data_IF_382664460951
#
_entry.id   IF_382664460951
#
_cell.length_a   1.000
_cell.length_b   1.000
_cell.length_c   1.000
_cell.angle_alpha   90.00
_cell.angle_beta   90.00
_cell.angle_gamma   90.00
#
_symmetry.space_group_name_H-M   'P 1'
#
loop_
_entity.id
_entity.type
_entity.pdbx_description
1 polymer ?
#
# COMPACT_ATOMS: atom_id res chain seq x y z
N UNK A 1 3.75 27.68 4.36
CA UNK A 1 3.54 26.21 5.23
C UNK A 1 3.70 25.48 3.62
N UNK A 2 4.65 26.03 2.77
CA UNK A 2 5.48 25.53 1.72
C UNK A 2 6.41 24.81 1.85
N UNK A 3 7.62 24.39 3.04
CA UNK A 3 8.36 23.82 3.82
C UNK A 3 8.06 22.44 4.42
N UNK A 4 6.31 22.57 5.05
CA UNK A 4 5.94 21.73 5.93
C UNK A 4 5.31 20.48 4.05
N UNK A 5 4.60 21.23 3.28
CA UNK A 5 4.41 20.11 2.36
C UNK A 5 5.62 19.19 1.50
N UNK A 6 6.84 20.44 1.64
CA UNK A 6 8.02 19.81 0.66
C UNK A 6 8.95 18.61 1.64
N UNK A 7 8.62 18.78 3.48
CA UNK A 7 8.66 17.67 4.21
C UNK A 7 7.91 16.26 4.14
N UNK A 8 6.69 16.54 3.67
CA UNK A 8 5.76 15.70 3.92
C UNK A 8 6.01 14.60 2.48
N UNK A 9 6.20 15.13 1.08
CA UNK A 9 6.66 14.72 0.19
C UNK A 9 7.74 14.19 -0.43
N UNK A 10 9.43 14.50 0.67
CA UNK A 10 10.24 13.79 1.24
C UNK A 10 9.69 12.78 2.08
N UNK A 11 8.94 12.60 2.75
CA UNK A 11 8.87 11.83 4.14
C UNK A 11 8.06 10.51 2.83
N UNK A 12 7.26 11.09 1.75
CA UNK A 12 6.62 9.66 1.30
C UNK A 12 7.68 8.88 0.68
N UNK A 13 8.81 9.93 -0.25
CA UNK A 13 9.32 9.16 -1.13
C UNK A 13 10.28 8.56 -0.08
N UNK A 14 10.89 8.34 0.54
CA UNK A 14 11.98 7.72 1.75
C UNK A 14 10.77 6.61 2.50
N UNK A 15 9.37 6.68 2.23
CA UNK A 15 8.34 5.72 2.73
C UNK A 15 8.35 4.49 1.89
N UNK A 16 8.37 4.78 0.55
CA UNK A 16 8.34 4.45 -0.70
C UNK A 16 9.60 3.43 -1.03
N UNK A 17 10.72 4.17 -0.41
CA UNK A 17 11.55 3.65 -0.95
C UNK A 17 12.20 2.63 0.08
N UNK A 18 11.93 2.79 1.29
CA UNK A 18 11.65 1.18 2.78
C UNK A 18 10.80 0.46 2.46
N UNK A 19 9.37 0.42 1.62
CA UNK A 19 8.39 -0.33 1.43
C UNK A 19 9.54 -1.22 -0.05
N UNK A 20 10.13 -0.98 -0.80
CA UNK A 20 10.97 -1.52 -2.08
C UNK A 20 12.10 -2.55 -1.65
N UNK A 21 12.66 -2.11 -0.22
CA UNK A 21 14.02 -2.24 0.72
C UNK A 21 13.55 -3.53 1.74
N UNK A 22 12.52 -2.83 2.70
CA UNK A 22 12.30 -3.60 3.41
C UNK A 22 12.19 -5.02 3.24
N UNK A 23 13.16 -6.28 3.96
CA UNK A 23 13.16 -7.89 3.84
C UNK A 23 11.82 -7.78 4.25
N UNK A 24 10.95 -7.66 5.28
CA UNK A 24 10.08 -8.49 5.87
C UNK A 24 9.12 -7.19 6.40
N UNK A 25 7.76 -6.82 7.30
CA UNK A 25 7.00 -6.25 8.04
C UNK A 25 7.20 -5.73 9.37
N UNK A 26 8.30 -6.08 10.06
CA UNK A 26 8.81 -5.79 11.11
C UNK A 26 9.87 -4.50 11.19
N UNK A 27 10.65 -5.02 9.82
CA UNK A 27 11.67 -4.33 9.22
C UNK A 27 11.28 -2.64 8.68
N UNK A 28 10.06 -2.93 8.05
CA UNK A 28 9.38 -1.91 7.06
C UNK A 28 8.90 -0.90 8.49
N UNK A 29 8.09 -2.03 9.31
CA UNK A 29 7.73 -0.75 10.04
C UNK A 29 8.45 0.01 10.94
N UNK A 30 9.51 -0.45 11.51
CA UNK A 30 10.82 0.01 12.26
C UNK A 30 11.16 1.09 11.52
N UNK A 31 11.65 0.62 10.23
CA UNK A 31 12.31 2.03 9.57
C UNK A 31 11.34 2.95 9.15
N UNK A 32 10.40 2.34 8.92
CA UNK A 32 9.20 3.80 8.04
C UNK A 32 8.84 4.45 9.60
N UNK A 33 8.65 3.50 10.89
CA UNK A 33 8.88 4.85 12.15
C UNK A 33 9.70 5.42 12.35
N UNK A 34 11.17 5.31 12.03
CA UNK A 34 12.28 6.12 12.45
C UNK A 34 12.46 7.24 11.56
N UNK A 35 11.82 7.30 9.79
CA UNK A 35 11.78 8.10 9.08
C UNK A 35 10.46 9.18 9.30
N UNK A 36 9.70 8.99 9.98
CA UNK A 36 8.18 9.37 10.04
C UNK A 36 8.74 10.28 11.56
N UNK A 37 9.73 9.69 12.55
CA UNK A 37 9.87 10.02 14.03
C UNK A 37 10.86 11.52 13.47
N UNK A 38 11.69 10.79 12.77
CA UNK A 38 12.78 12.29 12.00
C UNK A 38 12.04 13.40 11.66
N UNK A 39 10.92 13.06 10.76
CA UNK A 39 10.03 14.04 9.97
C UNK A 39 9.58 14.64 11.13
N UNK A 40 8.79 14.04 11.73
CA UNK A 40 7.61 14.90 13.40
C UNK A 40 8.88 15.76 14.04
N UNK A 41 10.37 15.31 14.45
CA UNK A 41 10.79 16.16 14.69
C UNK A 41 10.91 17.59 14.31
N UNK A 42 11.66 17.21 12.94
CA UNK A 42 11.10 18.75 12.01
C UNK A 42 10.30 19.52 11.60
N UNK A 43 8.95 18.88 11.64
CA UNK A 43 7.95 19.31 11.43
C UNK A 43 7.77 19.98 12.95
N UNK A 44 7.46 20.11 14.16
CA UNK A 44 7.71 20.38 15.12
C UNK A 44 8.72 21.30 15.69
N UNK A 45 9.89 21.44 15.21
CA UNK A 45 10.94 22.52 15.17
C UNK A 45 10.49 23.17 14.48
N UNK A 46 9.99 23.51 12.93
CA UNK A 46 9.53 24.39 12.61
C UNK A 46 8.20 25.34 12.77
N UNK A 47 7.03 24.57 12.80
CA UNK A 47 5.69 24.72 13.72
C UNK A 47 6.14 25.92 15.10
N UNK A 48 6.97 25.26 15.78
CA UNK A 48 6.92 26.31 17.27
C UNK A 48 7.49 27.61 17.17
N UNK A 49 8.65 27.82 15.91
CA UNK A 49 9.10 28.93 15.64
C UNK A 49 8.44 29.73 14.74
N UNK A 50 7.52 28.96 14.05
CA UNK A 50 6.49 29.89 12.91
C UNK A 50 5.39 30.42 13.28
N UNK A 51 4.95 31.52 13.17
CA UNK A 51 3.56 32.52 13.30
C UNK A 51 2.83 32.30 12.05
N UNK A 52 1.29 31.81 12.39
CA UNK A 52 0.88 31.31 11.61
C UNK A 52 0.28 32.84 10.77
N UNK A 53 -0.22 32.83 9.36
CA UNK A 53 -0.68 34.33 9.07
C UNK A 53 -1.89 34.74 9.85
N UNK A 54 -2.94 33.43 9.55
CA UNK A 54 -4.22 33.50 9.60
C UNK A 54 -4.72 32.33 10.60
N UNK A 55 -6.00 32.53 10.92
CA UNK A 55 -6.58 31.48 11.71
C UNK A 55 -7.26 30.29 10.74
N UNK A 56 -7.53 30.68 9.37
CA UNK A 56 -7.38 29.29 8.45
C UNK A 56 -6.19 28.28 8.23
N UNK A 57 -5.04 29.63 8.31
CA UNK A 57 -3.82 28.71 8.07
C UNK A 57 -3.39 27.71 9.08
N UNK A 58 -3.93 28.33 10.17
CA UNK A 58 -3.50 27.24 11.58
C UNK A 58 -4.39 26.25 11.20
N UNK A 59 -5.92 26.23 10.72
CA UNK A 59 -6.91 25.20 10.82
C UNK A 59 -6.29 24.30 9.27
N UNK A 60 -5.68 24.85 8.67
CA UNK A 60 -5.38 23.64 7.44
C UNK A 60 -4.07 22.96 7.73
N UNK A 61 -3.18 23.75 8.96
CA UNK A 61 -2.12 22.95 9.38
C UNK A 61 -2.60 21.72 10.32
N UNK A 62 -3.73 22.37 11.23
CA UNK A 62 -3.98 21.00 11.88
C UNK A 62 -4.62 19.84 11.79
N UNK A 63 -5.55 20.12 10.97
CA UNK A 63 -6.81 19.52 10.19
C UNK A 63 -6.09 18.52 8.81
N UNK A 64 -5.33 19.29 8.40
CA UNK A 64 -5.11 18.52 6.54
C UNK A 64 -3.31 18.02 6.86
N UNK A 65 -2.35 18.74 7.13
CA UNK A 65 -1.17 18.88 7.15
C UNK A 65 -0.60 17.57 8.38
N UNK A 66 -0.25 18.51 9.47
CA UNK A 66 -0.25 17.64 10.43
C UNK A 66 -0.89 16.51 10.77
N UNK A 67 -1.80 15.74 10.59
CA UNK A 67 -2.72 14.49 10.45
C UNK A 67 -2.47 13.59 9.84
N UNK A 68 -1.46 14.16 8.33
CA UNK A 68 -0.80 13.27 7.28
C UNK A 68 0.15 12.83 8.02
N UNK A 69 1.48 13.08 9.04
CA UNK A 69 2.34 12.38 9.48
C UNK A 69 2.18 12.20 10.44
N UNK A 70 1.05 12.23 11.28
CA UNK A 70 0.89 11.82 12.53
C UNK A 70 0.02 10.19 12.54
N UNK A 71 -0.72 10.20 11.44
CA UNK A 71 -1.63 8.95 11.12
C UNK A 71 -0.41 8.06 10.53
N UNK A 72 1.11 8.32 10.04
CA UNK A 72 1.72 7.27 9.45
C UNK A 72 2.33 6.79 10.50
N UNK A 73 3.08 8.07 11.63
CA UNK A 73 3.69 7.37 13.10
C UNK A 73 2.42 6.34 13.94
N UNK A 74 1.13 7.10 14.38
CA UNK A 74 0.39 5.79 14.93
C UNK A 74 0.57 4.61 13.74
N UNK A 75 0.26 4.57 12.59
CA UNK A 75 0.18 3.01 12.12
C UNK A 75 1.22 2.36 11.70
N UNK A 76 2.95 2.91 11.62
CA UNK A 76 3.44 2.24 11.92
C UNK A 76 4.12 1.48 13.18
N UNK A 77 3.83 2.20 14.43
CA UNK A 77 3.43 1.74 15.40
C UNK A 77 2.63 0.47 15.83
N UNK A 78 1.49 0.81 15.66
CA UNK A 78 0.75 0.24 16.01
C UNK A 78 0.59 -1.44 14.33
N UNK A 79 1.45 -0.85 13.74
CA UNK A 79 1.83 -2.16 13.07
C UNK A 79 3.05 -2.86 13.72
N UNK A 80 3.58 -2.90 13.97
CA UNK A 80 5.19 -3.27 14.71
C UNK A 80 4.45 -4.11 16.08
N UNK A 81 3.56 -3.67 16.82
CA UNK A 81 2.73 -3.76 17.87
C UNK A 81 1.94 -5.39 17.61
N UNK A 82 1.22 -5.14 15.93
CA UNK A 82 0.62 -6.05 15.43
C UNK A 82 1.13 -6.98 14.88
N UNK A 83 2.31 -6.77 14.51
CA UNK A 83 3.13 -8.35 14.01
C UNK A 83 4.14 -8.90 15.33
N UNK A 84 4.66 -7.92 16.05
CA UNK A 84 5.52 -8.62 17.00
C UNK A 84 4.49 -9.56 18.63
N UNK A 85 3.29 -8.87 18.33
CA UNK A 85 2.09 -9.51 18.93
C UNK A 85 1.58 -10.60 18.69
N UNK A 86 1.71 -11.13 17.49
CA UNK A 86 0.85 -12.25 16.46
C UNK A 86 1.36 -13.48 16.89
N UNK A 87 0.09 -14.06 17.05
CA UNK A 87 0.69 -15.71 17.64
C UNK A 87 1.25 -16.07 16.89
N UNK A 88 2.46 -17.45 17.00
CA UNK A 88 2.82 -18.39 15.97
C UNK A 88 2.16 -19.36 15.59
N UNK A 89 0.43 -19.75 16.55
CA UNK A 89 0.04 -20.67 15.97
C UNK A 89 -0.76 -20.49 15.13
N UNK A 90 -1.86 -21.60 14.55
CA UNK A 90 -2.55 -21.98 13.45
C UNK A 90 -3.02 -20.42 13.03
N UNK A 91 -3.66 -20.73 11.63
CA UNK A 91 -4.30 -19.59 10.85
C UNK A 91 -5.30 -19.21 11.51
N UNK A 92 -6.34 -20.66 12.14
CA UNK A 92 -7.29 -20.19 12.80
C UNK A 92 -7.33 -18.82 14.19
N UNK A 93 -5.82 -18.97 15.15
CA UNK A 93 -5.18 -18.56 15.70
C UNK A 93 -5.56 -16.77 15.50
N UNK A 94 -4.48 -17.04 14.58
CA UNK A 94 -3.64 -15.35 13.65
C UNK A 94 -5.29 -14.96 13.30
N UNK A 95 -6.07 -15.67 12.83
CA UNK A 95 -7.77 -15.18 12.62
C UNK A 95 -8.25 -14.42 13.48
N UNK A 96 -8.47 -15.09 14.59
CA UNK A 96 -9.05 -14.56 15.58
C UNK A 96 -8.44 -13.14 16.01
N UNK A 97 -6.96 -13.38 16.19
CA UNK A 97 -5.88 -12.09 16.60
C UNK A 97 -6.06 -11.25 16.06
N UNK A 98 -6.75 -11.04 14.33
CA UNK A 98 -6.86 -10.32 13.89
C UNK A 98 -8.20 -9.37 13.54
N UNK A 99 -8.89 -10.57 13.66
CA UNK A 99 -10.52 -10.37 14.13
C UNK A 99 -10.38 -9.23 15.58
N UNK A 100 -10.20 -9.81 16.38
CA UNK A 100 -9.84 -8.70 17.31
C UNK A 100 -9.26 -7.40 17.36
N UNK A 101 -8.43 -6.95 16.32
CA UNK A 101 -7.57 -6.02 16.45
C UNK A 101 -8.46 -5.00 15.35
N UNK A 102 -9.31 -5.62 14.88
CA UNK A 102 -10.57 -4.88 13.91
C UNK A 102 -11.33 -4.60 14.59
N UNK A 103 -11.81 -5.64 15.88
CA UNK A 103 -12.87 -5.04 16.81
C UNK A 103 -12.80 -4.01 17.38
N UNK A 104 -11.12 -3.84 18.07
CA UNK A 104 -10.67 -3.37 18.59
C UNK A 104 -10.96 -1.03 17.60
N UNK A 105 -10.82 -1.31 16.92
CA UNK A 105 -10.85 -0.55 15.82
C UNK A 105 -12.15 0.08 15.40
N UNK A 106 -12.68 -0.62 15.13
CA UNK A 106 -14.91 -0.52 15.14
C UNK A 106 -14.96 0.06 16.68
N UNK A 107 -14.70 -0.03 17.70
CA UNK A 107 -15.43 0.40 19.46
C UNK A 107 -14.80 1.66 18.95
N UNK A 108 -13.42 2.09 18.82
CA UNK A 108 -12.94 3.49 18.57
C UNK A 108 -13.49 4.36 17.72
N UNK A 109 -13.99 3.84 16.42
CA UNK A 109 -14.93 4.57 15.63
C UNK A 109 -16.24 4.82 16.16
N UNK A 110 -16.95 3.86 16.78
CA UNK A 110 -17.95 3.80 17.30
C UNK A 110 -18.24 4.99 18.22
N UNK A 111 -17.53 5.15 19.08
CA UNK A 111 -17.22 6.05 20.19
C UNK A 111 -17.17 7.71 19.67
N UNK A 112 -16.62 7.59 18.23
CA UNK A 112 -15.95 8.90 17.67
C UNK A 112 -16.73 9.41 16.29
N UNK A 113 -17.81 8.40 16.28
CA UNK A 113 -18.96 8.77 15.44
C UNK A 113 -19.32 9.91 15.31
N UNK A 114 -19.88 11.14 15.95
CA UNK A 114 -19.67 12.42 15.28
C UNK A 114 -19.10 13.07 15.11
N UNK A 115 -17.52 13.20 15.89
CA UNK A 115 -16.64 14.09 15.04
C UNK A 115 -16.44 13.10 13.56
N UNK A 116 -15.99 11.80 13.24
CA UNK A 116 -16.11 11.22 11.90
C UNK A 116 -16.62 11.59 11.17
N UNK A 117 -18.15 11.50 11.45
CA UNK A 117 -19.24 12.10 10.69
C UNK A 117 -18.92 13.39 10.08
N UNK A 118 -18.74 14.61 10.95
CA UNK A 118 -18.19 15.84 10.99
C UNK A 118 -16.73 16.24 9.62
N UNK A 119 -16.00 15.15 10.17
CA UNK A 119 -14.74 15.22 9.27
C UNK A 119 -14.92 14.74 7.78
N UNK A 120 -15.39 13.86 7.98
CA UNK A 120 -15.53 12.97 6.28
C UNK A 120 -16.88 13.72 5.33
N UNK A 121 -17.76 14.45 6.43
CA UNK A 121 -18.59 15.51 5.04
C UNK A 121 -18.25 16.49 4.82
N UNK A 122 -16.46 16.68 5.05
CA UNK A 122 -15.91 17.74 4.47
C UNK A 122 -16.61 19.21 4.95
N UNK A 123 -17.68 18.81 6.32
CA UNK A 123 -17.79 19.83 6.98
C UNK A 123 -17.43 21.08 7.71
N UNK A 124 -17.17 22.45 7.80
CA UNK A 124 -16.06 23.32 8.36
C UNK A 124 -16.31 24.26 9.65
N UNK A 125 -18.02 24.33 9.91
CA UNK A 125 -18.55 25.13 10.96
C UNK A 125 -18.39 24.85 12.29
N UNK A 126 -17.02 23.52 12.52
CA UNK A 126 -16.87 23.60 14.15
C UNK A 126 -14.91 23.63 13.66
N UNK A 127 -14.79 23.94 12.55
CA UNK A 127 -12.92 23.49 12.27
C UNK A 127 -12.26 24.81 13.05
N UNK A 128 -12.84 26.17 13.83
CA UNK A 128 -11.94 27.16 14.74
C UNK A 128 -11.81 26.31 15.99
N UNK A 129 -13.14 25.61 16.53
CA UNK A 129 -13.20 24.89 17.91
C UNK A 129 -12.51 23.49 18.12
N UNK A 130 -11.90 23.25 16.47
CA UNK A 130 -11.28 21.58 17.00
C UNK A 130 -9.50 21.78 16.03
N UNK A 131 -9.74 22.94 15.08
CA UNK A 131 -8.13 22.95 14.96
C UNK A 131 -7.50 24.42 14.91
N UNK A 132 -8.18 24.99 16.13
CA UNK A 132 -7.07 26.35 16.39
C UNK A 132 -6.88 25.91 18.10
N UNK A 133 -5.23 26.33 18.13
CA UNK A 133 -4.87 26.39 19.59
C UNK A 133 -5.80 26.66 20.34
N UNK A 134 -5.78 26.68 21.68
CA UNK A 134 -6.13 27.32 23.13
C UNK A 134 -7.67 27.91 23.07
N UNK A 135 -8.38 27.16 22.27
CA UNK A 135 -9.77 27.20 22.04
C UNK A 135 -9.94 25.71 23.14
N UNK A 136 -10.52 26.27 24.11
CA UNK A 136 -11.33 24.63 24.89
C UNK A 136 -13.12 25.13 25.07
N UNK A 137 -13.36 23.78 25.49
CA UNK A 137 -14.40 23.56 25.59
C UNK A 137 -15.18 22.11 25.83
N UNK A 138 -15.15 21.86 27.57
CA UNK A 138 -16.11 20.37 27.56
C UNK A 138 -16.62 19.75 26.55
N UNK A 139 -17.78 20.53 26.33
CA UNK A 139 -18.68 20.39 25.10
C UNK A 139 -18.20 19.98 24.13
N UNK A 140 -17.26 20.51 23.38
CA UNK A 140 -16.52 19.90 22.40
C UNK A 140 -16.15 18.88 22.09
N UNK A 141 -16.09 17.75 23.23
CA UNK A 141 -15.53 16.02 23.52
C UNK A 141 -14.00 16.05 23.64
N UNK A 142 -13.28 16.92 24.24
CA UNK A 142 -11.95 17.00 24.13
C UNK A 142 -11.41 15.46 24.87
N UNK A 143 -10.65 14.95 24.44
CA UNK A 143 -9.78 13.68 25.23
C UNK A 143 -8.99 14.02 26.35
N UNK A 144 -8.31 13.58 27.35
CA UNK A 144 -7.82 14.09 28.39
C UNK A 144 -6.38 13.87 28.01
N UNK A 145 -5.87 12.75 26.91
CA UNK A 145 -4.25 12.83 26.86
C UNK A 145 -3.83 14.45 26.15
N UNK A 146 -4.65 15.28 25.45
CA UNK A 146 -4.72 16.99 24.82
C UNK A 146 -3.59 17.13 26.23
N UNK A 147 -3.90 16.85 27.52
CA UNK A 147 -3.34 17.63 28.55
C UNK A 147 -1.35 17.13 28.82
N UNK A 148 -1.41 16.31 28.10
CA UNK A 148 -0.11 15.32 28.23
C UNK A 148 0.57 16.28 27.13
N UNK A 149 -0.23 16.60 25.82
CA UNK A 149 0.09 17.37 24.58
C UNK A 149 0.91 18.57 24.68
N UNK A 150 2.62 18.77 23.91
CA UNK A 150 2.57 20.35 24.02
C UNK A 150 1.48 21.22 22.81
N UNK A 151 0.94 22.26 23.87
CA UNK A 151 0.13 23.56 23.42
C UNK A 151 0.34 24.27 22.21
N UNK A 152 1.72 24.17 21.90
CA UNK A 152 2.26 24.59 20.85
C UNK A 152 1.79 23.95 19.46
N UNK A 153 1.82 22.74 19.68
CA UNK A 153 1.77 21.71 18.57
C UNK A 153 0.75 20.71 18.84
N UNK A 154 -0.06 20.91 19.64
CA UNK A 154 -1.76 20.68 19.31
C UNK A 154 -2.96 21.31 19.40
N UNK A 155 -3.93 20.77 19.29
CA UNK A 155 -5.30 21.20 19.09
C UNK A 155 -6.02 19.92 19.82
N UNK A 156 -7.20 20.13 20.28
CA UNK A 156 -8.25 19.38 20.55
C UNK A 156 -8.80 17.89 19.71
N UNK A 157 -8.67 17.86 18.61
CA UNK A 157 -9.05 16.68 17.66
C UNK A 157 -8.18 16.78 16.45
N UNK A 158 -6.98 17.22 15.98
CA UNK A 158 -5.68 16.82 15.06
C UNK A 158 -5.20 15.53 15.16
N UNK A 159 -5.48 14.87 16.64
CA UNK A 159 -4.78 13.42 16.77
C UNK A 159 -6.14 12.18 16.31
N UNK A 160 -7.72 13.43 16.60
CA UNK A 160 -8.55 12.06 16.23
C UNK A 160 -8.03 11.73 14.63
N UNK A 161 -8.47 13.05 13.99
CA UNK A 161 -7.95 12.93 13.16
C UNK A 161 -6.89 11.87 12.51
N UNK A 162 -5.66 12.50 12.81
CA UNK A 162 -4.72 11.32 12.56
C UNK A 162 -4.99 9.58 13.12
N UNK A 163 -5.68 9.96 14.05
CA UNK A 163 -6.02 8.24 14.36
C UNK A 163 -7.08 7.87 13.48
N UNK A 164 -8.17 8.23 12.83
CA UNK A 164 -9.28 8.07 11.61
C UNK A 164 -7.73 7.29 10.40
N UNK A 165 -7.09 7.98 9.97
CA UNK A 165 -6.54 8.18 8.88
C UNK A 165 -5.27 6.86 9.12
N UNK A 166 -5.04 6.63 10.07
CA UNK A 166 -4.42 5.56 11.10
C UNK A 166 -5.40 4.10 11.11
N UNK A 167 -6.65 4.32 11.19
CA UNK A 167 -7.41 3.19 11.34
C UNK A 167 -7.74 2.57 10.21
N UNK A 168 -8.26 3.29 9.21
CA UNK A 168 -8.15 3.48 7.60
C UNK A 168 -7.05 2.30 6.88
N UNK A 169 -5.60 2.56 7.24
CA UNK A 169 -4.69 2.14 6.32
C UNK A 169 -4.69 0.34 7.80
N UNK A 170 -4.65 0.75 8.90
CA UNK A 170 -4.33 -0.53 9.64
C UNK A 170 -5.56 -1.52 8.76
N UNK A 171 -6.69 -0.95 9.19
CA UNK A 171 -8.13 -2.09 8.45
C UNK A 171 -8.01 -2.41 7.15
N UNK A 172 -6.93 -1.55 6.20
CA UNK A 172 -6.76 -2.29 4.66
C UNK A 172 -5.43 -3.43 5.09
N UNK A 173 -4.88 -3.16 6.23
CA UNK A 173 -3.55 -4.34 6.70
C UNK A 173 -3.92 -5.16 7.02
N UNK A 174 -5.15 -5.46 7.82
CA UNK A 174 -5.67 -6.67 8.41
C UNK A 174 -7.03 -7.34 7.98
N UNK A 175 -7.40 -6.84 6.53
CA UNK A 175 -8.22 -7.48 5.82
C UNK A 175 -7.26 -7.81 5.00
N UNK A 176 -6.41 -7.45 4.68
CA UNK A 176 -5.58 -7.84 3.32
C UNK A 176 -4.66 -9.24 4.28
N UNK A 177 -4.30 -9.07 5.36
CA UNK A 177 -3.81 -9.89 6.39
C UNK A 177 -5.04 -11.46 6.66
N UNK A 178 -6.13 -11.04 6.30
CA UNK A 178 -6.71 -11.72 6.85
C UNK A 178 -7.17 -12.91 5.68
N UNK A 179 -7.40 -12.08 4.66
CA UNK A 179 -7.41 -12.28 2.92
C UNK A 179 -6.38 -13.89 2.98
N UNK A 180 -5.11 -13.14 3.12
CA UNK A 180 -4.09 -14.18 2.77
C UNK A 180 -4.38 -15.84 3.90
N UNK A 181 -4.73 -15.17 5.09
CA UNK A 181 -4.65 -16.81 5.88
C UNK A 181 -5.98 -17.62 5.51
N UNK A 182 -7.04 -16.86 5.07
CA UNK A 182 -8.55 -18.07 4.79
C UNK A 182 -8.33 -18.93 3.30
N UNK A 183 -7.20 -18.49 3.13
CA UNK A 183 -6.64 -19.49 1.55
C UNK A 183 -7.73 -19.01 0.74
N UNK A 184 -8.41 -18.00 0.52
CA UNK A 184 -9.03 -17.21 -0.55
C UNK A 184 -8.00 -16.77 -1.41
N UNK A 185 -6.37 -16.76 -1.52
CA UNK A 185 -5.72 -16.57 -2.32
C UNK A 185 -5.69 -18.54 -3.50
N UNK A 186 -6.17 -19.38 -2.64
CA UNK A 186 -6.76 -20.79 -3.20
C UNK A 186 -7.64 -21.02 -4.04
N UNK A 187 -8.74 -20.29 -4.20
CA UNK A 187 -9.66 -20.45 -5.21
C UNK A 187 -10.31 -19.69 -5.72
N UNK A 188 -10.45 -18.08 -5.55
CA UNK A 188 -10.46 -17.41 -6.81
C UNK A 188 -9.64 -16.66 -7.51
N UNK A 189 -10.18 -17.31 -9.17
CA UNK A 189 -9.11 -17.27 -10.20
C UNK A 189 -8.96 -15.69 -9.93
N UNK A 190 -7.78 -14.85 -9.20
CA UNK A 190 -7.22 -13.37 -9.32
C UNK A 190 -7.24 -13.08 -11.10
N UNK A 191 -8.06 -13.15 -11.68
CA UNK A 191 -8.16 -12.57 -13.01
C UNK A 191 -7.83 -11.24 -12.59
N UNK A 192 -6.61 -10.73 -12.27
CA UNK A 192 -5.78 -9.11 -12.33
C UNK A 192 -6.31 -8.87 -13.79
N UNK A 193 -6.80 -9.48 -14.96
CA UNK A 193 -6.86 -9.46 -16.24
C UNK A 193 -8.46 -8.73 -16.11
N UNK A 194 -9.36 -9.61 -15.68
CA UNK A 194 -10.82 -9.33 -15.52
C UNK A 194 -11.05 -7.82 -14.76
N UNK A 195 -10.30 -7.35 -13.78
CA UNK A 195 -10.59 -5.93 -13.05
C UNK A 195 -9.43 -5.14 -13.96
N UNK A 196 -8.63 -5.40 -14.40
CA UNK A 196 -8.14 -4.66 -15.83
C UNK A 196 -8.79 -4.42 -16.83
N UNK A 197 -9.89 -5.01 -17.37
CA UNK A 197 -10.56 -5.18 -18.30
C UNK A 197 -9.63 -6.10 -19.71
N UNK A 198 -8.51 -6.32 -19.65
CA UNK A 198 -7.42 -7.36 -20.46
C UNK A 198 -7.77 -8.96 -20.62
N UNK A 199 -7.72 -9.28 -22.11
CA UNK A 199 -7.79 -10.27 -22.27
C UNK A 199 -6.06 -10.70 -23.12
N UNK A 200 -5.76 -11.78 -23.39
CA UNK A 200 -4.66 -12.32 -24.21
C UNK A 200 -5.20 -12.50 -26.00
N UNK A 201 -4.59 -11.62 -26.37
CA UNK A 201 -5.43 -11.28 -27.41
C UNK A 201 -4.79 -12.23 -29.11
N UNK A 202 -3.63 -12.80 -28.66
CA UNK A 202 -3.16 -13.64 -29.68
C UNK A 202 -3.52 -15.60 -29.15
N UNK A 203 -3.24 -16.32 -30.02
CA UNK A 203 -2.78 -17.92 -30.32
C UNK A 203 -2.34 -18.28 -28.90
N UNK A 204 -2.95 -19.83 -28.50
CA UNK A 204 -2.02 -20.19 -27.26
C UNK A 204 -0.81 -21.10 -27.81
N UNK A 205 -0.79 -20.96 -29.00
CA UNK A 205 0.51 -21.43 -29.38
C UNK A 205 1.45 -20.30 -29.06
N UNK A 206 0.90 -18.93 -29.46
CA UNK A 206 1.69 -18.21 -29.68
C UNK A 206 2.34 -17.72 -28.10
N UNK A 207 1.52 -18.10 -26.94
CA UNK A 207 1.87 -17.99 -25.66
C UNK A 207 2.59 -18.98 -25.26
N UNK A 208 2.84 -19.93 -25.62
CA UNK A 208 3.59 -21.33 -25.18
C UNK A 208 5.11 -20.84 -25.64
N UNK A 209 5.03 -20.31 -26.83
CA UNK A 209 6.41 -19.77 -27.45
C UNK A 209 7.48 -18.82 -26.71
N UNK A 210 5.97 -17.75 -26.42
CA UNK A 210 6.46 -16.46 -25.19
C UNK A 210 7.40 -17.40 -24.23
N UNK A 211 6.22 -18.05 -23.52
CA UNK A 211 6.82 -18.99 -21.99
C UNK A 211 8.07 -19.30 -22.39
N UNK A 212 8.60 -20.33 -23.49
CA UNK A 212 9.74 -21.10 -23.58
C UNK A 212 11.10 -20.18 -23.81
N UNK A 213 10.70 -18.73 -24.25
CA UNK A 213 11.40 -17.83 -24.79
C UNK A 213 11.98 -16.84 -23.33
N UNK A 214 11.29 -16.57 -22.04
CA UNK A 214 11.30 -16.56 -21.51
C UNK A 214 12.20 -17.44 -20.08
N UNK A 215 11.69 -18.78 -20.54
CA UNK A 215 12.69 -19.62 -20.20
C UNK A 215 13.91 -19.55 -20.22
N UNK A 216 14.21 -19.91 -21.69
CA UNK A 216 15.43 -20.08 -22.30
C UNK A 216 16.37 -18.65 -22.03
N UNK A 217 15.69 -17.48 -21.85
CA UNK A 217 16.55 -16.10 -21.97
C UNK A 217 17.14 -16.35 -19.65
N UNK A 218 16.01 -17.11 -19.12
CA UNK A 218 16.17 -17.19 -17.66
C UNK A 218 15.64 -16.21 -16.87
N UNK A 219 14.48 -15.32 -17.54
CA UNK A 219 13.89 -14.04 -17.33
C UNK A 219 13.51 -14.02 -16.11
N UNK A 220 13.03 -15.26 -15.09
CA UNK A 220 12.41 -15.64 -14.36
C UNK A 220 13.65 -16.20 -12.99
N UNK A 221 13.76 -16.17 -11.88
CA UNK A 221 14.48 -16.47 -10.78
C UNK A 221 13.23 -17.15 -9.67
N UNK A 222 13.33 -18.51 -9.48
CA UNK A 222 12.70 -19.13 -8.25
C UNK A 222 13.59 -18.70 -7.51
N UNK A 223 12.62 -17.68 -6.30
CA UNK A 223 13.32 -17.58 -4.87
C UNK A 223 13.50 -18.49 -4.05
N UNK A 224 12.73 -19.34 -4.02
CA UNK A 224 12.93 -20.89 -3.26
C UNK A 224 14.21 -21.63 -3.35
N UNK A 225 13.91 -21.44 -4.88
CA UNK A 225 15.17 -22.82 -5.04
C UNK A 225 16.69 -22.52 -5.10
N UNK A 226 16.38 -20.79 -5.45
CA UNK A 226 17.51 -19.87 -6.19
C UNK A 226 18.28 -20.68 -7.14
N UNK A 227 17.60 -20.78 -8.39
CA UNK A 227 18.13 -20.97 -9.16
C UNK A 227 16.73 -20.30 -10.57
N UNK A 228 17.36 -20.49 -11.74
CA UNK A 228 16.29 -19.84 -13.07
C UNK A 228 15.25 -20.52 -12.49
N UNK A 229 13.79 -20.09 -13.03
CA UNK A 229 12.08 -21.19 -12.82
C UNK A 229 12.70 -22.03 -14.47
N UNK A 230 11.94 -22.95 -13.78
CA UNK A 230 11.64 -24.50 -14.63
C UNK A 230 10.38 -23.70 -15.45
N UNK A 231 9.46 -23.92 -16.90
CA UNK A 231 8.47 -24.07 -17.29
C UNK A 231 7.24 -24.23 -16.75
N UNK A 232 7.71 -25.42 -15.25
CA UNK A 232 6.31 -25.16 -14.88
C UNK A 232 5.81 -24.26 -13.93
N UNK A 233 7.07 -23.46 -13.57
CA UNK A 233 6.95 -22.74 -12.04
C UNK A 233 6.49 -21.27 -13.33
N UNK A 234 7.09 -21.29 -14.38
CA UNK A 234 6.25 -19.90 -15.20
C UNK A 234 5.35 -20.39 -15.78
N UNK A 235 5.06 -21.56 -16.40
CA UNK A 235 3.28 -22.02 -16.85
C UNK A 235 2.23 -21.91 -15.95
N UNK A 236 2.65 -21.95 -14.59
CA UNK A 236 1.55 -22.01 -13.30
C UNK A 236 1.62 -20.51 -12.82
N UNK A 237 2.49 -19.75 -12.96
CA UNK A 237 2.57 -17.86 -13.08
C UNK A 237 1.56 -17.56 -14.26
N UNK A 238 1.93 -17.83 -15.11
CA UNK A 238 0.62 -17.22 -16.11
C UNK A 238 -0.57 -17.99 -16.33
N UNK A 239 -0.55 -19.16 -15.83
CA UNK A 239 -2.15 -19.41 -15.61
C UNK A 239 -2.85 -19.17 -14.46
N UNK A 240 -2.33 -18.34 -13.48
CA UNK A 240 -2.84 -17.67 -12.24
C UNK A 240 -3.10 -16.27 -12.86
N UNK A 241 -1.68 -15.65 -13.64
CA UNK A 241 -2.01 -14.37 -14.03
C UNK A 241 -2.81 -13.77 -14.91
N UNK A 242 -3.12 -14.90 -16.09
CA UNK A 242 -4.06 -14.46 -17.29
C UNK A 242 -5.54 -15.76 -16.74
N UNK A 243 -5.55 -16.30 -16.00
CA UNK A 243 -7.09 -17.30 -15.95
C UNK A 243 -7.28 -18.12 -16.82
N UNK A 244 -6.12 -18.27 -17.77
CA UNK A 244 -6.17 -19.45 -19.02
C UNK A 244 -5.71 -20.84 -18.37
N UNK A 245 -6.15 -21.79 -19.47
CA UNK A 245 -5.66 -23.49 -19.37
C UNK A 245 -4.82 -23.32 -20.13
N UNK A 246 -3.81 -23.38 -19.98
CA UNK A 246 -2.65 -23.51 -20.85
C UNK A 246 -2.85 -25.01 -21.36
N UNK A 247 -3.23 -25.98 -21.12
CA UNK A 247 -3.23 -27.45 -21.06
C UNK A 247 -2.03 -28.24 -21.67
N UNK A 248 -1.70 -28.74 -22.57
CA UNK A 248 -0.64 -29.62 -22.44
C UNK A 248 0.73 -28.56 -24.09
N UNK A 249 1.32 -27.82 -22.95
CA UNK A 249 2.26 -26.51 -23.28
C UNK A 249 3.55 -27.60 -23.85
N UNK A 250 3.86 -28.85 -23.43
CA UNK A 250 4.77 -29.51 -23.64
C UNK A 250 4.71 -30.27 -25.11
N UNK A 251 2.89 -30.88 -25.85
CA UNK A 251 2.73 -30.99 -26.86
C UNK A 251 3.09 -29.55 -27.68
N UNK A 252 2.68 -28.39 -27.39
CA UNK A 252 2.52 -27.41 -28.36
C UNK A 252 4.09 -27.10 -28.17
N UNK A 253 4.99 -26.96 -27.67
CA UNK A 253 6.00 -26.45 -27.50
C UNK A 253 7.10 -27.78 -28.69
N UNK A 254 6.97 -29.08 -28.57
CA UNK A 254 7.08 -29.93 -29.57
C UNK A 254 6.71 -29.77 -31.08
N UNK A 255 5.60 -29.37 -30.98
CA UNK A 255 5.03 -29.19 -32.27
C UNK A 255 5.43 -27.52 -33.36
N UNK A 256 5.61 -26.57 -32.03
CA UNK A 256 6.48 -25.02 -32.54
C UNK A 256 7.73 -25.74 -32.89
N UNK A 257 9.15 -26.68 -31.68
CA UNK A 257 9.66 -27.18 -32.58
C UNK A 257 10.10 -27.85 -34.47
N UNK A 258 8.70 -27.97 -34.41
CA UNK A 258 9.08 -29.05 -35.93
C UNK A 258 8.74 -28.28 -36.93
N UNK A 259 8.47 -26.67 -37.28
CA UNK A 259 7.96 -25.69 -37.82
C UNK A 259 10.00 -25.39 -38.71
N UNK A 260 9.25 -25.73 -39.88
CA UNK A 260 10.86 -26.17 -41.13
C UNK A 260 10.62 -24.36 -41.42
N UNK A 261 10.42 -23.62 -41.21
CA UNK A 261 10.24 -21.99 -41.64
C UNK A 261 10.36 -21.07 -40.98
N UNK A 262 9.33 -20.83 -39.66
CA UNK A 262 9.89 -19.87 -38.95
C UNK A 262 9.72 -20.82 -37.39
N UNK A 263 10.43 -21.13 -36.74
CA UNK A 263 9.91 -21.45 -35.56
C UNK A 263 10.03 -20.69 -34.22
N UNK A 264 10.07 -19.36 -34.25
CA UNK A 264 9.90 -18.60 -33.60
C UNK A 264 9.16 -16.95 -33.50
N UNK A 265 8.04 -17.74 -34.66
CA UNK A 265 7.40 -16.69 -35.33
C UNK A 265 6.69 -15.58 -34.19
N UNK A 266 5.97 -15.83 -33.52
CA UNK A 266 5.54 -14.80 -32.06
C UNK A 266 6.98 -14.22 -31.42
N UNK A 267 7.56 -14.45 -31.41
CA UNK A 267 8.89 -13.67 -30.80
C UNK A 267 9.25 -12.86 -32.00
N UNK A 268 9.44 -13.17 -32.86
CA UNK A 268 9.75 -12.34 -34.16
C UNK A 268 8.49 -10.89 -34.45
N UNK A 269 7.76 -11.27 -34.46
CA UNK A 269 6.99 -10.21 -34.65
C UNK A 269 6.13 -9.62 -33.39
N UNK A 270 6.76 -10.07 -32.04
CA UNK A 270 7.32 -9.31 -30.73
C UNK A 270 8.26 -8.11 -30.64
N UNK A 271 8.94 -8.52 -31.67
CA UNK A 271 10.23 -7.92 -31.38
C UNK A 271 10.24 -6.98 -32.56
N UNK A 272 9.37 -6.97 -33.93
CA UNK A 272 9.95 -6.33 -34.71
C UNK A 272 8.64 -5.22 -33.98
N UNK A 273 7.42 -5.54 -33.75
CA UNK A 273 6.99 -4.35 -33.21
C UNK A 273 7.28 -3.75 -32.37
N UNK A 274 8.13 -4.17 -31.50
CA UNK A 274 8.65 -2.93 -29.97
C UNK A 274 9.45 -2.40 -31.33
N UNK A 275 10.78 -1.97 -32.27
CA UNK A 275 11.30 -1.72 -32.79
C UNK A 275 10.65 -1.33 -33.60
N UNK A 276 10.01 -1.16 -34.20
CA UNK A 276 8.76 -0.11 -34.48
C UNK A 276 8.54 1.08 -33.66
N UNK A 277 8.28 0.72 -32.70
CA UNK A 277 7.87 1.82 -31.68
C UNK A 277 8.63 2.55 -30.98
N UNK A 278 9.79 1.97 -31.35
CA UNK A 278 10.81 3.01 -30.67
C UNK A 278 11.65 3.73 -31.62
N UNK A 279 11.31 3.52 -33.48
CA UNK A 279 12.27 4.14 -33.80
C UNK A 279 10.72 5.61 -34.02
N UNK A 280 9.42 5.16 -33.99
CA UNK A 280 8.34 6.02 -34.24
C UNK A 280 8.48 7.22 -33.22
N UNK A 281 8.98 6.86 -31.66
CA UNK A 281 9.13 7.65 -30.70
C UNK A 281 10.58 8.39 -30.68
N UNK A 282 11.44 7.96 -31.56
CA UNK A 282 12.81 8.79 -31.13
C UNK A 282 12.78 9.75 -32.90
N UNK A 283 11.80 9.39 -33.99
CA UNK A 283 11.54 10.25 -34.69
C UNK A 283 10.32 11.62 -34.92
N UNK A 284 10.17 11.90 -33.28
CA UNK A 284 8.80 12.59 -33.04
C UNK A 284 10.17 13.33 -31.88
#
# INVERSE_FOLDING_TARGET
METVIELYEQLKRKLMDIELTATNILELAKLSYQAVETSMIQLKAFVITYTFKDTAEEIYFFRELKPGFYSRMIYYIRLFEIETNKPDGSDRAQRKYFKKKLGGIKTYSEENIPFYKYYRSGARHMDIAYFTRDKFDILIGIDVSYFDCDPAFCTSHDYKVAMLLANEQLIAYLNKALQKLSGQYSDSKINVLEDLGLNWAETKTAFVELMYGLQSLGAFYNVKTKAKADINDIARFFEVVLGIDLGNYYRLYYDIRLRKKEPTTFIDKLKQSLIKRMNETDDR
#
